data_IF_394371743140
#
_entry.id   IF_394371743140
#
_cell.length_a   1.000
_cell.length_b   1.000
_cell.length_c   1.000
_cell.angle_alpha   90.00
_cell.angle_beta   90.00
_cell.angle_gamma   90.00
#
_symmetry.space_group_name_H-M   'P 1'
#
loop_
_entity.id
_entity.type
_entity.pdbx_description
1 polymer ?
#
# COMPACT_ATOMS: atom_id res chain seq x y z
N UNK A 1 12.66 -44.76 68.76
CA UNK A 1 11.87 -44.73 67.39
C UNK A 1 11.17 -46.67 66.84
N UNK A 2 9.69 -46.63 67.17
CA UNK A 2 9.21 -48.30 66.69
C UNK A 2 9.84 -48.39 65.09
N UNK A 3 10.06 -49.43 65.23
CA UNK A 3 10.55 -50.23 64.12
C UNK A 3 9.50 -50.28 62.67
N UNK A 4 8.37 -49.81 63.12
CA UNK A 4 7.12 -49.30 62.35
C UNK A 4 7.47 -47.69 61.38
N UNK A 5 7.98 -47.02 62.51
CA UNK A 5 8.34 -45.81 62.18
C UNK A 5 9.48 -45.74 60.96
N UNK A 6 10.74 -46.26 61.47
CA UNK A 6 12.02 -46.79 60.35
C UNK A 6 11.58 -47.08 59.34
N UNK A 7 10.54 -48.10 58.80
CA UNK A 7 10.24 -48.82 57.88
C UNK A 7 9.23 -47.72 56.49
N UNK A 8 8.53 -46.93 57.59
CA UNK A 8 7.92 -45.99 57.28
C UNK A 8 8.45 -44.52 56.18
N UNK A 9 9.56 -43.78 57.21
CA UNK A 9 10.58 -43.20 56.90
C UNK A 9 11.69 -43.67 55.33
N UNK A 10 12.21 -44.96 55.72
CA UNK A 10 12.87 -45.77 54.09
C UNK A 10 12.18 -45.89 53.37
N UNK A 11 10.80 -46.01 53.47
CA UNK A 11 10.03 -45.78 52.41
C UNK A 11 9.70 -44.81 51.55
N UNK A 12 9.44 -44.02 52.42
CA UNK A 12 9.43 -42.27 52.24
C UNK A 12 11.04 -41.80 51.32
N UNK A 13 11.81 -41.98 52.00
CA UNK A 13 12.99 -41.40 51.41
C UNK A 13 13.28 -42.65 49.73
N UNK A 14 13.35 -43.73 49.62
CA UNK A 14 12.70 -44.59 48.66
C UNK A 14 12.05 -43.97 47.56
N UNK A 15 10.88 -43.77 48.18
CA UNK A 15 9.56 -42.92 47.04
C UNK A 15 10.42 -41.51 46.69
N UNK A 16 11.21 -40.84 47.67
CA UNK A 16 11.67 -39.15 47.23
C UNK A 16 12.60 -39.62 46.42
N UNK A 17 13.64 -40.07 46.24
CA UNK A 17 14.65 -41.08 45.48
C UNK A 17 14.53 -41.15 44.17
N UNK A 18 13.78 -42.26 44.29
CA UNK A 18 12.50 -42.95 42.95
C UNK A 18 11.68 -41.90 42.10
N UNK A 19 11.51 -41.13 42.81
CA UNK A 19 10.24 -39.78 41.78
C UNK A 19 11.69 -38.64 41.55
N UNK A 20 12.57 -38.60 42.37
CA UNK A 20 13.90 -37.29 41.50
C UNK A 20 14.75 -38.06 40.77
N UNK A 21 14.90 -39.77 40.71
CA UNK A 21 15.63 -39.54 39.28
C UNK A 21 14.44 -39.94 38.28
N UNK A 22 13.17 -40.58 38.53
CA UNK A 22 12.16 -40.19 37.31
C UNK A 22 12.05 -38.70 36.65
N UNK A 23 11.80 -37.75 37.53
CA UNK A 23 11.62 -36.80 37.65
C UNK A 23 13.05 -35.56 36.60
N UNK A 24 14.43 -36.59 36.58
CA UNK A 24 15.25 -36.28 35.92
C UNK A 24 15.48 -36.79 35.06
N UNK A 25 15.28 -38.00 34.96
CA UNK A 25 15.08 -38.75 33.33
C UNK A 25 14.35 -38.10 32.37
N UNK A 26 12.91 -37.73 33.28
CA UNK A 26 11.79 -37.12 32.43
C UNK A 26 12.18 -35.77 31.59
N UNK A 27 12.35 -35.43 32.48
CA UNK A 27 13.45 -33.78 32.47
C UNK A 27 14.56 -33.67 31.19
N UNK A 28 15.64 -34.78 31.17
CA UNK A 28 16.60 -35.00 30.46
C UNK A 28 15.79 -36.07 28.89
N UNK A 29 14.70 -35.99 28.78
CA UNK A 29 14.07 -36.80 27.60
C UNK A 29 13.92 -35.69 27.08
N UNK A 30 13.09 -34.48 27.37
CA UNK A 30 12.39 -33.55 27.08
C UNK A 30 13.49 -32.10 26.51
N UNK A 31 14.79 -32.20 26.61
CA UNK A 31 15.80 -31.67 27.00
C UNK A 31 15.98 -30.85 25.64
N UNK A 32 15.48 -31.42 24.68
CA UNK A 32 15.70 -31.16 22.91
C UNK A 32 14.43 -30.60 22.25
N UNK A 33 13.35 -30.66 23.09
CA UNK A 33 11.99 -30.10 22.67
C UNK A 33 11.65 -28.71 23.61
N UNK A 34 10.70 -27.99 23.21
CA UNK A 34 10.35 -26.76 23.69
C UNK A 34 8.88 -26.98 23.94
N UNK A 35 8.89 -26.51 25.43
CA UNK A 35 7.76 -26.60 26.09
C UNK A 35 6.38 -25.96 25.75
N UNK A 36 5.23 -26.07 25.80
CA UNK A 36 4.03 -26.03 25.71
C UNK A 36 3.90 -24.69 25.98
N UNK A 37 3.48 -23.49 25.18
CA UNK A 37 2.67 -22.14 24.92
C UNK A 37 3.56 -21.36 24.71
N UNK A 38 5.05 -21.56 24.17
CA UNK A 38 6.36 -21.08 23.24
C UNK A 38 5.57 -20.73 21.58
N UNK A 39 5.85 -19.46 21.39
CA UNK A 39 5.76 -19.19 20.26
C UNK A 39 6.70 -17.88 20.11
N UNK A 40 6.97 -18.39 18.77
CA UNK A 40 8.18 -17.14 17.78
C UNK A 40 7.96 -16.57 16.81
N UNK A 41 7.96 -15.58 16.79
CA UNK A 41 7.37 -14.64 15.80
C UNK A 41 5.15 -15.23 15.33
N UNK A 42 4.75 -15.40 16.60
CA UNK A 42 3.75 -16.31 16.32
C UNK A 42 3.11 -17.48 15.69
N UNK A 43 4.34 -18.18 15.72
CA UNK A 43 4.20 -19.32 15.36
C UNK A 43 4.32 -20.19 16.32
N UNK A 44 3.71 -21.31 16.57
CA UNK A 44 3.30 -22.39 17.80
C UNK A 44 4.57 -23.51 17.53
N UNK A 45 5.86 -23.30 18.62
CA UNK A 45 6.58 -24.07 18.23
C UNK A 45 6.83 -25.36 19.86
N UNK A 46 5.25 -25.45 20.24
CA UNK A 46 5.22 -26.35 21.51
C UNK A 46 5.75 -27.80 20.87
N UNK A 47 6.08 -28.74 22.03
CA UNK A 47 6.58 -29.70 21.65
C UNK A 47 7.81 -30.03 20.24
N UNK A 48 7.98 -28.75 19.32
CA UNK A 48 9.19 -29.35 18.71
C UNK A 48 10.43 -29.35 18.63
N UNK A 49 11.24 -30.10 18.18
CA UNK A 49 12.81 -30.37 18.47
C UNK A 49 13.28 -28.77 17.22
N UNK A 50 14.64 -28.57 18.03
CA UNK A 50 15.52 -27.89 17.21
C UNK A 50 15.52 -27.56 15.50
N UNK A 51 15.46 -28.74 14.95
CA UNK A 51 15.48 -29.28 13.16
C UNK A 51 14.08 -28.82 12.69
N UNK A 52 12.93 -29.12 13.74
CA UNK A 52 11.40 -29.23 13.12
C UNK A 52 11.17 -27.82 13.44
N UNK A 53 11.75 -27.27 14.39
CA UNK A 53 12.06 -25.11 14.84
C UNK A 53 12.18 -24.28 13.74
N UNK A 54 13.40 -24.96 13.16
CA UNK A 54 14.01 -24.59 12.02
C UNK A 54 13.45 -24.03 10.88
N UNK A 55 12.83 -25.64 10.62
CA UNK A 55 11.66 -25.82 9.39
C UNK A 55 10.67 -25.05 9.29
N UNK A 56 9.70 -25.04 10.42
CA UNK A 56 8.68 -24.35 10.97
C UNK A 56 9.05 -22.75 10.18
N UNK A 57 9.47 -22.65 10.95
CA UNK A 57 10.23 -20.43 10.71
C UNK A 57 10.47 -20.04 9.41
N UNK A 58 11.45 -20.83 8.73
CA UNK A 58 12.43 -21.23 7.57
C UNK A 58 10.88 -20.71 6.56
N UNK A 59 9.98 -21.92 6.71
CA UNK A 59 8.86 -21.98 6.18
C UNK A 59 7.63 -20.98 6.11
N UNK A 60 7.74 -20.70 7.22
CA UNK A 60 6.52 -19.53 7.92
C UNK A 60 6.79 -18.18 7.97
N UNK A 61 8.45 -17.39 8.13
CA UNK A 61 8.56 -16.43 8.79
C UNK A 61 9.61 -15.89 7.46
N UNK A 62 10.73 -16.63 6.98
CA UNK A 62 11.50 -16.36 6.20
C UNK A 62 11.13 -16.42 4.50
N UNK A 63 10.69 -17.45 3.84
CA UNK A 63 9.80 -17.83 2.68
C UNK A 63 9.14 -16.92 1.97
N UNK A 64 7.79 -16.52 3.39
CA UNK A 64 7.37 -15.61 2.66
C UNK A 64 8.09 -13.56 2.49
N UNK A 65 9.28 -13.64 3.50
CA UNK A 65 9.96 -12.87 3.11
C UNK A 65 11.01 -12.83 2.07
N UNK A 66 10.77 -14.03 1.56
CA UNK A 66 11.75 -13.81 -0.35
C UNK A 66 10.60 -13.57 -1.39
N UNK A 67 9.52 -13.23 -1.07
CA UNK A 67 8.72 -12.80 -2.33
C UNK A 67 8.47 -11.39 -2.54
N UNK A 68 8.81 -10.89 -3.72
CA UNK A 68 8.56 -9.09 -3.91
C UNK A 68 7.32 -8.88 -2.88
N UNK A 69 7.57 -7.42 -2.32
CA UNK A 69 5.99 -6.71 -2.45
C UNK A 69 5.69 -6.19 -3.48
N UNK A 70 4.15 -5.99 -3.70
CA UNK A 70 3.43 -4.90 -4.84
C UNK A 70 2.81 -4.08 -3.95
N UNK A 71 2.54 -3.10 -4.76
CA UNK A 71 2.01 -1.90 -4.69
C UNK A 71 0.61 -2.03 -5.85
N UNK A 72 -0.36 -1.90 -5.81
CA UNK A 72 -1.27 -1.61 -6.40
C UNK A 72 -2.33 -0.38 -6.48
N UNK A 73 -2.06 0.60 -7.78
CA UNK A 73 -3.07 1.95 -8.22
C UNK A 73 -3.69 1.35 -9.38
N UNK A 74 -5.02 1.40 -8.87
CA UNK A 74 -5.80 0.93 -10.86
C UNK A 74 -5.21 -0.35 -11.09
N UNK A 75 -5.00 0.23 -12.21
CA UNK A 75 -4.38 -1.08 -13.17
C UNK A 75 -3.10 -1.03 -13.58
N UNK A 76 -2.07 -0.16 -12.10
CA UNK A 76 -0.70 -0.30 -12.30
C UNK A 76 -0.21 -1.02 -11.18
N UNK A 77 1.12 -1.55 -11.29
CA UNK A 77 1.19 -1.99 -10.25
C UNK A 77 3.03 -2.34 -10.20
N UNK A 78 3.31 -1.35 -8.55
CA UNK A 78 5.06 -1.60 -8.82
C UNK A 78 5.20 -2.46 -7.77
N UNK A 79 6.49 -2.95 -8.22
CA UNK A 79 7.15 -4.16 -7.20
C UNK A 79 8.53 -3.74 -6.73
N UNK A 80 8.55 -4.02 -5.34
CA UNK A 80 9.82 -4.11 -4.85
C UNK A 80 10.47 -5.34 -4.77
N UNK A 81 11.06 -5.95 -5.49
CA UNK A 81 11.97 -7.33 -5.21
C UNK A 81 12.66 -7.27 -3.84
N UNK A 82 12.51 -8.75 -3.52
CA UNK A 82 13.19 -9.11 -2.06
C UNK A 82 14.68 -8.97 -1.65
N UNK A 83 15.05 -9.34 -3.21
CA UNK A 83 16.70 -8.98 -2.95
C UNK A 83 17.43 -7.41 -2.46
N UNK A 84 16.21 -6.42 -3.10
CA UNK A 84 16.58 -4.94 -2.77
C UNK A 84 16.41 -4.75 -1.38
N UNK A 85 15.54 -5.37 -0.70
CA UNK A 85 14.87 -5.31 0.57
C UNK A 85 16.36 -5.48 1.73
N UNK A 86 17.27 -6.76 1.28
CA UNK A 86 18.23 -6.96 1.88
C UNK A 86 17.51 -8.02 3.18
N UNK A 87 16.67 -8.36 3.40
CA UNK A 87 16.01 -8.56 4.64
C UNK A 87 17.49 -9.76 5.22
N UNK A 88 17.20 -9.74 6.55
CA UNK A 88 17.93 -10.33 7.91
C UNK A 88 17.25 -10.65 8.47
N UNK A 89 17.29 -11.98 8.99
CA UNK A 89 16.49 -12.20 10.46
C UNK A 89 17.25 -13.33 10.80
N UNK A 90 17.75 -12.98 12.56
CA UNK A 90 17.87 -13.91 13.54
C UNK A 90 17.16 -14.45 14.07
N UNK A 91 17.02 -15.68 13.55
CA UNK A 91 16.23 -16.70 13.82
C UNK A 91 16.77 -17.90 14.78
N UNK A 92 17.95 -17.94 14.40
CA UNK A 92 18.54 -18.75 15.52
C UNK A 92 18.61 -18.31 16.64
N UNK A 93 18.85 -17.33 17.11
CA UNK A 93 18.72 -16.33 18.85
C UNK A 93 17.72 -16.72 19.08
N UNK A 94 16.61 -16.36 18.09
CA UNK A 94 15.16 -16.61 18.77
C UNK A 94 14.70 -18.22 18.92
N UNK A 95 15.30 -18.95 18.14
CA UNK A 95 15.08 -20.38 18.62
C UNK A 95 15.81 -20.54 19.70
N UNK A 96 17.30 -20.24 19.95
CA UNK A 96 17.85 -20.30 21.21
C UNK A 96 17.19 -19.71 22.49
N UNK A 97 16.74 -18.53 22.54
CA UNK A 97 15.78 -17.98 23.53
C UNK A 97 14.77 -18.58 23.85
N UNK A 98 14.05 -19.52 22.75
CA UNK A 98 12.96 -20.28 22.65
C UNK A 98 13.02 -21.65 23.57
N UNK A 99 14.58 -21.63 23.42
CA UNK A 99 14.68 -23.01 24.54
C UNK A 99 15.29 -22.44 25.70
N UNK A 100 15.77 -21.40 26.01
CA UNK A 100 16.23 -20.70 27.06
C UNK A 100 14.30 -21.00 27.75
N UNK A 101 14.00 -19.97 27.45
CA UNK A 101 12.51 -19.74 28.08
C UNK A 101 11.52 -21.22 28.44
N UNK A 102 11.52 -22.07 27.32
CA UNK A 102 11.03 -23.07 28.05
C UNK A 102 11.85 -23.90 28.84
N UNK A 103 12.64 -24.20 28.89
CA UNK A 103 13.78 -24.47 30.05
C UNK A 103 13.99 -23.70 31.62
N UNK A 104 13.18 -21.68 31.56
CA UNK A 104 13.21 -21.77 32.43
C UNK A 104 12.24 -21.90 34.10
N UNK A 105 12.70 -21.57 35.29
CA UNK A 105 12.19 -22.58 36.77
C UNK A 105 13.08 -24.36 36.85
N UNK A 106 12.87 -24.29 38.32
CA UNK A 106 13.27 -25.30 39.28
C UNK A 106 12.74 -26.73 38.34
N UNK A 107 13.40 -27.81 38.46
CA UNK A 107 13.43 -28.84 37.79
C UNK A 107 12.04 -29.59 38.35
N UNK A 108 11.51 -29.85 39.74
CA UNK A 108 10.15 -29.69 39.74
C UNK A 108 8.90 -29.18 39.24
N UNK A 109 9.44 -27.94 39.09
CA UNK A 109 8.21 -26.87 38.41
C UNK A 109 8.20 -27.23 36.86
N UNK A 110 9.35 -27.51 36.32
CA UNK A 110 9.30 -28.03 34.80
C UNK A 110 8.66 -29.34 34.58
N UNK A 111 9.30 -30.37 35.70
CA UNK A 111 8.36 -31.61 35.74
C UNK A 111 6.86 -31.79 35.72
N UNK A 112 6.54 -30.76 36.89
CA UNK A 112 4.69 -30.59 37.05
C UNK A 112 4.15 -30.14 35.84
N UNK A 113 4.61 -29.11 35.50
CA UNK A 113 4.23 -27.89 33.89
C UNK A 113 4.04 -29.17 33.18
N UNK A 114 5.00 -29.73 32.36
CA UNK A 114 5.01 -30.80 31.20
C UNK A 114 3.93 -32.03 31.52
N UNK A 115 3.77 -32.85 32.93
CA UNK A 115 3.07 -33.90 33.18
C UNK A 115 1.59 -33.23 33.47
N UNK A 116 1.44 -31.95 33.93
CA UNK A 116 -0.08 -31.23 34.05
C UNK A 116 -0.39 -30.72 32.73
N UNK A 117 -0.16 -30.49 31.59
CA UNK A 117 0.26 -30.16 30.35
C UNK A 117 0.03 -28.17 30.55
N UNK A 118 0.61 -28.16 31.59
CA UNK A 118 0.78 -26.18 32.05
C UNK A 118 1.85 -25.83 30.82
N UNK A 119 1.24 -24.33 30.34
CA UNK A 119 2.00 -23.32 29.46
C UNK A 119 2.86 -22.85 29.75
N UNK A 120 4.01 -22.00 29.26
CA UNK A 120 4.96 -21.00 29.30
C UNK A 120 4.34 -19.81 29.54
N UNK A 121 3.39 -19.72 27.66
CA UNK A 121 3.36 -18.34 27.62
C UNK A 121 4.37 -17.33 27.02
N UNK A 122 5.07 -18.03 26.32
CA UNK A 122 6.55 -17.18 26.11
C UNK A 122 6.01 -16.97 24.67
N UNK A 123 6.09 -15.71 23.76
CA UNK A 123 6.16 -15.15 22.66
C UNK A 123 7.50 -14.59 22.45
N UNK A 124 8.26 -14.26 21.44
CA UNK A 124 9.73 -14.29 21.18
C UNK A 124 9.54 -13.91 19.92
N UNK A 125 9.61 -12.37 19.73
CA UNK A 125 9.99 -11.64 18.47
C UNK A 125 10.93 -12.33 17.74
N UNK A 126 11.13 -12.10 16.83
CA UNK A 126 12.16 -12.55 15.05
C UNK A 126 12.74 -10.99 15.31
N UNK A 127 13.31 -10.34 15.17
CA UNK A 127 14.28 -9.09 14.84
C UNK A 127 14.27 -9.62 13.48
N UNK A 128 13.68 -8.60 12.30
CA UNK A 128 14.00 -8.70 10.51
C UNK A 128 14.30 -7.59 10.66
N UNK A 129 15.49 -7.08 10.34
CA UNK A 129 16.10 -6.47 9.99
C UNK A 129 16.57 -6.27 8.09
N UNK A 130 16.08 -4.89 7.43
CA UNK A 130 15.94 -4.55 6.01
C UNK A 130 16.31 -3.05 5.86
N UNK A 131 16.38 -3.35 4.75
CA UNK A 131 17.17 -1.69 4.12
C UNK A 131 15.98 -0.77 3.58
N UNK A 132 15.74 0.33 4.72
CA UNK A 132 15.32 1.60 5.06
C UNK A 132 15.39 2.06 3.76
N UNK A 133 16.29 2.21 3.02
CA UNK A 133 17.23 3.00 1.40
C UNK A 133 15.92 2.00 0.83
N UNK A 134 15.75 1.08 0.73
CA UNK A 134 15.07 0.42 -0.22
C UNK A 134 13.59 0.95 -0.32
N UNK A 135 13.27 0.90 1.00
CA UNK A 135 11.95 1.30 1.25
C UNK A 135 11.91 2.80 1.27
N UNK A 136 12.20 3.48 1.27
CA UNK A 136 11.65 5.12 1.35
C UNK A 136 11.73 4.86 -0.37
N UNK A 137 13.27 4.48 -1.14
CA UNK A 137 13.25 4.59 -2.65
C UNK A 137 11.93 4.46 -3.41
N UNK A 138 11.51 3.08 -2.57
CA UNK A 138 10.27 2.43 -3.63
C UNK A 138 9.35 3.21 -3.02
N UNK A 139 8.85 3.57 -2.02
CA UNK A 139 7.60 4.95 -1.22
C UNK A 139 7.80 5.98 -2.40
N UNK A 140 8.62 6.41 -2.76
CA UNK A 140 9.14 6.92 -3.80
C UNK A 140 9.13 7.18 -5.24
N UNK A 141 8.97 6.07 -5.81
CA UNK A 141 8.79 5.48 -7.15
C UNK A 141 7.44 5.42 -6.96
N UNK A 142 6.38 5.03 -6.44
CA UNK A 142 5.39 4.92 -5.85
C UNK A 142 4.64 6.06 -6.17
N UNK A 143 5.29 7.36 -5.20
CA UNK A 143 4.73 8.71 -5.30
C UNK A 143 4.81 8.87 -6.71
N UNK A 144 5.97 8.99 -7.30
CA UNK A 144 6.17 9.27 -8.69
C UNK A 144 5.42 8.97 -10.10
N UNK A 145 5.00 7.65 -9.98
CA UNK A 145 3.95 7.04 -11.06
C UNK A 145 2.61 7.38 -10.46
N UNK A 146 1.79 7.87 -9.17
CA UNK A 146 0.75 7.83 -8.90
C UNK A 146 0.29 9.27 -9.27
N UNK A 147 1.85 10.43 -9.03
CA UNK A 147 1.06 11.90 -9.11
C UNK A 147 0.62 11.80 -10.23
N UNK A 148 -0.54 12.86 -10.26
CA UNK A 148 -1.14 13.20 -11.43
C UNK A 148 -2.04 14.97 -11.21
N UNK A 149 -1.23 15.80 -11.37
CA UNK A 149 -2.23 17.07 -11.65
C UNK A 149 -3.53 16.89 -11.93
N UNK A 150 -4.49 17.61 -11.42
CA UNK A 150 -6.01 17.94 -12.22
C UNK A 150 -5.95 18.75 -13.60
N UNK A 151 -6.82 18.15 -14.22
CA UNK A 151 -7.02 18.80 -15.16
C UNK A 151 -8.26 19.38 -15.57
N UNK A 152 -8.83 20.57 -15.99
CA UNK A 152 -9.91 21.36 -15.74
C UNK A 152 -10.70 21.03 -16.95
N UNK A 153 -11.93 20.68 -16.71
CA UNK A 153 -12.64 20.35 -18.51
C UNK A 153 -12.29 22.02 -19.12
N UNK A 154 -13.02 21.79 -20.30
CA UNK A 154 -12.48 23.18 -21.18
C UNK A 154 -13.14 22.73 -22.91
N UNK A 155 -12.85 23.65 -23.35
CA UNK A 155 -13.70 23.89 -24.99
C UNK A 155 -12.14 23.69 -25.74
N UNK A 156 -12.60 22.80 -26.89
CA UNK A 156 -11.56 22.66 -27.97
C UNK A 156 -12.71 23.08 -29.04
N UNK A 157 -12.64 24.20 -29.56
CA UNK A 157 -13.05 24.96 -30.76
C UNK A 157 -11.53 24.67 -31.99
N UNK A 158 -13.10 23.81 -33.60
CA UNK A 158 -12.28 23.32 -34.29
C UNK A 158 -13.04 24.64 -35.38
N UNK A 159 -12.73 24.55 -36.54
CA UNK A 159 -13.29 25.43 -37.39
C UNK A 159 -15.12 25.50 -37.75
N UNK A 160 -15.66 23.72 -37.77
CA UNK A 160 -16.46 23.95 -37.86
C UNK A 160 -17.33 23.36 -36.84
N UNK A 161 -16.66 22.84 -35.79
CA UNK A 161 -16.92 21.66 -34.67
C UNK A 161 -16.38 22.00 -33.04
N UNK A 162 -16.78 21.85 -32.16
CA UNK A 162 -17.44 22.76 -30.83
C UNK A 162 -16.91 21.06 -29.80
N UNK A 163 -15.93 21.13 -28.92
CA UNK A 163 -15.72 19.58 -28.37
C UNK A 163 -15.42 20.00 -26.90
N UNK A 164 -15.90 19.60 -26.19
CA UNK A 164 -15.60 19.20 -24.40
C UNK A 164 -14.44 18.54 -24.38
N UNK A 165 -13.04 19.26 -23.81
CA UNK A 165 -12.18 18.36 -22.96
C UNK A 165 -12.54 18.28 -21.86
N UNK A 166 -12.78 16.87 -21.58
CA UNK A 166 -13.28 16.29 -19.85
C UNK A 166 -12.15 16.87 -18.72
N UNK A 167 -12.75 16.73 -17.74
CA UNK A 167 -12.01 17.27 -16.67
C UNK A 167 -11.73 15.69 -16.16
N UNK A 168 -10.46 15.88 -15.57
CA UNK A 168 -9.42 14.74 -14.88
C UNK A 168 -9.41 15.25 -13.51
N UNK A 169 -9.30 14.33 -12.32
CA UNK A 169 -9.01 14.47 -11.09
C UNK A 169 -7.41 13.85 -10.84
N UNK A 170 -6.71 15.14 -10.21
CA UNK A 170 -5.36 14.54 -9.51
C UNK A 170 -5.14 13.58 -8.81
N UNK A 171 -3.87 12.83 -8.40
CA UNK A 171 -3.72 12.08 -7.31
C UNK A 171 -2.48 12.39 -6.87
N UNK A 172 -2.15 12.14 -5.31
CA UNK A 172 -1.16 12.16 -5.13
C UNK A 172 -1.41 10.92 -3.69
N UNK A 173 -0.09 10.43 -3.76
CA UNK A 173 0.10 9.30 -2.56
C UNK A 173 -0.07 9.73 -1.37
N UNK A 174 -0.56 8.88 -0.44
CA UNK A 174 -0.40 9.09 0.85
C UNK A 174 0.91 8.43 1.81
N UNK A 175 2.53 9.03 1.44
CA UNK A 175 3.34 8.80 1.25
C UNK A 175 3.34 7.85 2.95
N UNK A 176 3.29 8.69 3.96
CA UNK A 176 3.09 8.27 4.99
C UNK A 176 2.78 6.80 5.59
N UNK A 177 1.28 6.81 5.33
CA UNK A 177 0.43 5.57 5.02
C UNK A 177 1.74 4.76 4.49
N UNK A 178 2.06 4.38 3.19
CA UNK A 178 1.98 3.52 2.71
C UNK A 178 3.54 3.12 3.53
N UNK A 179 4.30 3.84 3.58
CA UNK A 179 6.17 3.73 4.67
C UNK A 179 5.37 2.98 5.82
N UNK A 180 4.28 3.22 6.85
CA UNK A 180 4.00 2.65 7.87
C UNK A 180 3.20 1.08 6.83
N UNK A 181 2.71 0.92 6.32
CA UNK A 181 2.07 -0.47 6.07
C UNK A 181 3.16 -1.23 5.13
N UNK A 182 4.27 -0.61 4.58
CA UNK A 182 5.34 -1.37 4.30
C UNK A 182 6.63 -1.80 5.74
N UNK A 183 6.58 -0.59 6.86
CA UNK A 183 7.26 -1.23 7.77
C UNK A 183 6.46 -2.84 8.46
N UNK A 184 5.75 -2.23 8.88
CA UNK A 184 4.26 -3.32 9.71
C UNK A 184 4.45 -4.38 8.29
N UNK A 185 4.15 -4.57 7.88
CA UNK A 185 4.63 -5.91 6.79
C UNK A 185 6.15 -6.46 6.57
N UNK A 186 7.15 -5.73 6.89
CA UNK A 186 8.03 -6.51 6.95
C UNK A 186 8.93 -6.48 8.53
N UNK A 187 8.47 -5.77 9.42
CA UNK A 187 8.50 -6.13 10.91
C UNK A 187 7.86 -7.45 11.10
N UNK A 188 6.53 -7.65 10.72
CA UNK A 188 6.06 -8.94 11.24
C UNK A 188 6.15 -10.11 10.56
N UNK A 189 7.06 -9.82 9.20
CA UNK A 189 6.97 -11.20 8.57
C UNK A 189 6.11 -11.78 7.99
N UNK A 190 4.67 -11.28 8.35
CA UNK A 190 3.86 -12.03 8.30
C UNK A 190 2.68 -11.13 7.48
N UNK A 191 1.55 -11.46 6.66
CA UNK A 191 0.40 -10.74 5.82
C UNK A 191 0.45 -10.87 4.17
N UNK A 192 0.04 -10.20 3.26
CA UNK A 192 -0.10 -10.11 2.01
C UNK A 192 0.87 -9.44 1.80
N UNK A 193 1.48 -9.76 0.60
CA UNK A 193 2.92 -9.02 -0.20
C UNK A 193 2.25 -8.26 -0.80
N UNK A 194 1.08 -8.35 -1.12
CA UNK A 194 -0.30 -6.89 -1.77
C UNK A 194 -0.46 -5.67 -1.08
N UNK A 195 -0.14 -5.05 -1.40
CA UNK A 195 -0.65 -3.55 -0.71
C UNK A 195 -1.54 -3.23 -1.80
N UNK A 196 -2.26 -1.78 -1.16
CA UNK A 196 -3.15 -1.07 -2.22
C UNK A 196 -3.09 0.46 -2.16
N UNK A 197 -2.39 1.56 -2.74
CA UNK A 197 -1.86 2.67 -2.91
C UNK A 197 -3.44 3.71 -2.25
N UNK A 198 -3.20 4.44 -1.27
CA UNK A 198 -3.93 4.98 -1.00
C UNK A 198 -3.86 6.33 -1.58
N UNK A 199 -4.58 7.36 -1.88
CA UNK A 199 -4.35 8.40 -2.47
C UNK A 199 -5.56 9.66 -2.04
N UNK A 200 -4.58 11.36 -2.07
CA UNK A 200 -5.48 12.14 -1.83
C UNK A 200 -6.07 12.80 -2.94
N UNK A 201 -7.25 12.65 -3.33
CA UNK A 201 -7.97 13.37 -4.65
C UNK A 201 -7.74 14.80 -5.22
N UNK A 202 -7.69 15.07 -5.85
CA UNK A 202 -8.02 16.73 -6.01
C UNK A 202 -8.70 16.74 -7.18
N UNK A 203 -9.59 17.44 -6.85
CA UNK A 203 -10.80 17.73 -7.68
C UNK A 203 -10.31 19.39 -9.00
N UNK A 204 -10.61 19.14 -10.15
CA UNK A 204 -10.66 20.11 -11.27
C UNK A 204 -11.37 21.13 -11.06
N UNK A 205 -10.63 22.69 -11.07
CA UNK A 205 -11.51 23.72 -10.50
C UNK A 205 -12.52 24.18 -11.08
N UNK A 206 -12.47 23.31 -12.75
CA UNK A 206 -13.91 23.41 -13.67
C UNK A 206 -14.36 21.91 -14.29
N UNK A 207 -15.46 21.14 -14.10
CA UNK A 207 -15.68 20.27 -14.12
C UNK A 207 -16.59 19.87 -15.40
N UNK A 208 -16.55 18.67 -15.93
CA UNK A 208 -17.09 18.50 -17.62
C UNK A 208 -18.73 18.83 -17.44
N UNK A 209 -19.33 18.39 -16.38
CA UNK A 209 -20.50 19.25 -16.37
C UNK A 209 -20.70 21.00 -15.67
N UNK A 210 -19.91 21.62 -15.38
CA UNK A 210 -19.78 22.99 -15.27
C UNK A 210 -19.31 23.97 -16.61
N UNK A 211 -18.51 22.99 -17.50
CA UNK A 211 -18.10 23.77 -18.57
C UNK A 211 -18.95 24.33 -19.60
N UNK A 212 -20.37 23.73 -19.26
CA UNK A 212 -21.36 24.71 -20.43
C UNK A 212 -21.82 25.67 -20.04
N UNK A 213 -21.63 26.26 -18.19
CA UNK A 213 -22.15 26.92 -17.79
C UNK A 213 -20.86 28.19 -17.90
N UNK A 214 -19.58 27.82 -17.88
CA UNK A 214 -18.10 28.84 -18.45
C UNK A 214 -18.71 29.49 -19.71
N UNK A 215 -18.95 28.53 -20.60
CA UNK A 215 -18.63 28.90 -22.28
C UNK A 215 -20.76 28.92 -22.53
N UNK A 216 -21.29 29.70 -22.42
CA UNK A 216 -23.20 30.39 -22.43
C UNK A 216 -23.20 30.18 -23.51
N UNK A 217 -22.09 30.91 -24.21
CA UNK A 217 -22.47 31.39 -25.76
C UNK A 217 -20.51 31.32 -26.37
N UNK A 218 -20.42 30.98 -27.63
CA UNK A 218 -19.40 30.35 -28.24
C UNK A 218 -19.95 30.89 -29.86
N UNK A 219 -18.59 31.03 -30.49
CA UNK A 219 -18.98 31.48 -32.04
C UNK A 219 -17.47 31.07 -32.56
N UNK A 220 -17.85 29.82 -33.39
CA UNK A 220 -16.60 29.42 -34.44
C UNK A 220 -16.96 29.86 -35.91
N UNK A 221 -16.01 29.96 -36.31
CA UNK A 221 -15.51 31.01 -37.71
C UNK A 221 -14.83 30.23 -38.61
N UNK A 222 -15.49 29.37 -39.64
CA UNK A 222 -14.85 28.81 -40.60
C UNK A 222 -14.57 29.46 -42.01
N UNK A 223 -13.04 29.65 -42.28
CA UNK A 223 -12.65 30.12 -43.15
C UNK A 223 -12.54 30.19 -44.42
N UNK A 224 -13.13 28.60 -44.49
CA UNK A 224 -12.32 27.93 -46.01
C UNK A 224 -14.32 27.73 -46.15
N UNK A 225 -14.82 26.99 -45.16
CA UNK A 225 -16.52 27.25 -45.60
C UNK A 225 -17.18 28.76 -45.87
N UNK A 226 -16.77 29.40 -45.47
CA UNK A 226 -17.40 30.61 -45.55
C UNK A 226 -18.44 30.59 -44.19
N UNK A 227 -18.10 29.83 -43.18
CA UNK A 227 -19.26 29.48 -41.91
C UNK A 227 -18.93 30.10 -40.48
N UNK A 228 -20.33 30.69 -40.50
CA UNK A 228 -20.16 31.31 -38.95
C UNK A 228 -21.10 30.26 -38.23
N UNK A 229 -20.97 29.70 -36.90
CA UNK A 229 -21.73 28.75 -36.38
C UNK A 229 -21.46 29.70 -34.81
N UNK A 230 -23.41 29.97 -34.25
CA UNK A 230 -23.55 29.83 -33.03
C UNK A 230 -23.86 28.77 -32.21
N UNK A 231 -23.05 28.78 -31.28
CA UNK A 231 -23.33 27.95 -30.08
C UNK A 231 -23.56 28.37 -29.21
N UNK A 232 -25.08 27.67 -28.00
CA UNK A 232 -25.13 28.26 -26.88
C UNK A 232 -25.28 26.82 -26.04
N UNK A 233 -24.44 26.75 -24.98
CA UNK A 233 -24.47 25.95 -23.53
C UNK A 233 -23.97 24.95 -24.94
N UNK A 234 -22.62 24.71 -25.63
CA UNK A 234 -21.70 24.04 -26.43
C UNK A 234 -23.06 23.29 -27.56
N UNK A 235 -24.42 23.65 -27.82
CA UNK A 235 -25.26 22.89 -28.81
C UNK A 235 -24.91 24.06 -30.18
N UNK A 236 -24.99 23.75 -30.88
CA UNK A 236 -25.10 24.16 -32.28
C UNK A 236 -26.70 25.04 -32.46
N UNK A 237 -26.72 26.10 -32.00
CA UNK A 237 -28.06 26.46 -32.33
C UNK A 237 -28.25 27.20 -33.94
N UNK A 238 -27.48 27.65 -34.47
CA UNK A 238 -27.44 28.31 -35.99
C UNK A 238 -25.96 28.50 -36.40
N UNK A 239 -26.29 28.55 -38.14
CA UNK A 239 -25.30 28.49 -38.99
C UNK A 239 -25.26 29.56 -39.97
N UNK A 240 -24.75 30.33 -40.23
CA UNK A 240 -25.21 32.01 -41.22
C UNK A 240 -23.53 31.18 -42.31
N UNK A 241 -24.10 32.11 -43.14
CA UNK A 241 -22.73 32.18 -44.33
C UNK A 241 -22.20 33.46 -44.49
N UNK A 242 -21.14 33.71 -44.50
CA UNK A 242 -20.34 35.03 -44.03
C UNK A 242 -19.60 35.23 -45.63
N UNK A 243 -19.06 36.53 -45.42
CA UNK A 243 -17.66 36.81 -45.95
C UNK A 243 -17.07 36.78 -45.31
N UNK A 244 -15.25 36.34 -45.92
CA UNK A 244 -14.61 36.34 -45.23
C UNK A 244 -13.22 37.55 -45.65
N UNK A 245 -12.18 37.83 -45.58
CA UNK A 245 -11.39 39.32 -46.19
C UNK A 245 -10.37 38.38 -47.12
N UNK A 246 -10.72 38.99 -48.55
CA UNK A 246 -10.05 39.09 -49.19
C UNK A 246 -8.35 38.75 -49.34
N UNK A 247 -7.84 38.00 -50.10
CA UNK A 247 -6.64 37.79 -50.50
C UNK A 247 -5.39 39.56 -50.10
N UNK A 248 -4.83 38.92 -49.25
CA UNK A 248 -3.62 40.38 -48.91
C UNK A 248 -4.86 40.89 -47.57
N UNK A 249 -6.15 40.77 -47.29
CA UNK A 249 -6.75 41.49 -45.94
C UNK A 249 -7.54 39.93 -45.28
N UNK A 250 -6.44 38.73 -45.34
CA UNK A 250 -7.16 37.84 -44.56
C UNK A 250 -7.90 37.80 -43.05
N UNK A 251 -9.09 37.40 -42.85
CA UNK A 251 -9.56 37.18 -41.25
C UNK A 251 -8.50 36.45 -40.78
N UNK A 252 -8.28 37.47 -39.99
CA UNK A 252 -6.90 36.33 -38.83
C UNK A 252 -7.65 35.14 -38.15
N UNK A 253 -6.59 34.04 -38.07
CA UNK A 253 -6.57 32.95 -37.33
C UNK A 253 -6.54 33.26 -35.79
N UNK A 254 -7.19 33.01 -34.56
CA UNK A 254 -7.12 32.88 -33.08
C UNK A 254 -8.49 32.78 -32.92
N UNK A 255 -7.89 32.56 -30.99
CA UNK A 255 -9.41 32.85 -30.14
C UNK A 255 -9.26 34.72 -29.91
N UNK A 256 -10.86 35.05 -29.62
CA UNK A 256 -11.13 36.11 -29.44
C UNK A 256 -12.38 35.71 -28.43
N UNK A 257 -11.96 37.19 -27.93
CA UNK A 257 -13.29 37.92 -27.27
C UNK A 257 -14.33 38.70 -28.10
N UNK A 258 -15.45 38.74 -27.93
CA UNK A 258 -16.53 40.02 -28.07
C UNK A 258 -16.48 40.81 -27.13
N UNK A 259 -16.34 42.13 -27.89
CA UNK A 259 -15.90 43.29 -26.97
C UNK A 259 -16.76 43.91 -27.07
N UNK A 260 -17.93 44.16 -27.96
CA UNK A 260 -18.98 44.95 -28.09
C UNK A 260 -19.83 44.36 -28.82
N UNK A 261 -21.03 44.78 -28.71
CA UNK A 261 -22.20 44.53 -29.33
C UNK A 261 -23.11 45.69 -29.73
N UNK A 262 -23.76 45.76 -30.78
CA UNK A 262 -24.12 47.06 -31.22
C UNK A 262 -25.59 46.67 -32.31
N UNK A 263 -26.60 47.35 -31.60
CA UNK A 263 -28.04 47.03 -32.44
C UNK A 263 -27.96 47.89 -33.51
N UNK A 264 -28.36 47.66 -34.38
CA UNK A 264 -28.33 48.76 -36.03
C UNK A 264 -27.12 49.49 -36.13
N UNK A 265 -26.02 48.90 -36.07
CA UNK A 265 -24.45 49.72 -36.89
C UNK A 265 -24.67 50.60 -37.17
N UNK A 266 -24.08 51.73 -37.38
CA UNK A 266 -23.78 52.66 -38.89
C UNK A 266 -22.19 52.03 -39.24
N UNK A 267 -22.58 51.81 -40.32
CA UNK A 267 -21.32 51.70 -41.13
C UNK A 267 -20.42 52.93 -41.74
N UNK A 268 -19.31 53.70 -41.05
CA UNK A 268 -19.35 54.74 -41.89
C UNK A 268 -17.67 54.37 -43.02
N UNK A 269 -18.21 54.04 -44.17
CA UNK A 269 -17.45 53.98 -44.87
C UNK A 269 -15.95 54.38 -44.51
N UNK A 270 -14.51 54.32 -45.03
CA UNK A 270 -13.26 54.79 -44.33
C UNK A 270 -12.85 55.62 -45.76
N UNK A 271 -12.41 56.83 -45.98
CA UNK A 271 -12.27 57.68 -47.39
C UNK A 271 -11.07 56.73 -47.54
N UNK A 272 -11.34 55.35 -48.39
CA UNK A 272 -10.06 54.65 -49.23
C UNK A 272 -10.20 54.46 -51.09
N UNK A 273 -9.36 54.57 -51.69
CA UNK A 273 -9.67 54.63 -53.01
C UNK A 273 -10.36 53.42 -53.92
N UNK A 274 -10.99 52.27 -52.84
CA UNK A 274 -11.72 51.50 -53.40
C UNK A 274 -13.23 51.58 -53.48
#
# INVERSE_FOLDING_TARGET
>A
MGRKTQVAIIAIVVLLLGGAVAAYAYDGAQKDTIANGVTVAGVDLSGMTREEETNALSNQVLAPQRKPVMVKFRNETFTLPAKELKIRANVDAAIDRAFEESREGSLPTRVIREVTGGEVNAAIPVNVAYSEKSVNRFVKEVADGIVKEPVDASVSAGPSSLSVIKAENGYKLRDNLLSEQLHGLLDSGRGSRTLVAKVNVTKPAVTTSEVAEQYPTYITVDRSTFQVKLWKNLELVKTYTVAVGAAGYETPAGLYSIQSKQVDPVWTVPNSDW
#
